data_IF_305361363139
#
_entry.id   IF_305361363139
#
_cell.length_a   1.000
_cell.length_b   1.000
_cell.length_c   1.000
_cell.angle_alpha   90.00
_cell.angle_beta   90.00
_cell.angle_gamma   90.00
#
_symmetry.space_group_name_H-M   'P 1'
#
loop_
_entity.id
_entity.type
_entity.pdbx_description
1 polymer ?
#
# COMPACT_ATOMS: atom_id res chain seq x y z
N UNK A 1 18.87 -2.34 29.57
CA UNK A 1 17.46 -3.32 30.31
C UNK A 1 17.08 -4.23 30.21
N UNK A 2 15.65 -4.61 31.15
CA UNK A 2 15.49 -6.15 31.02
C UNK A 2 14.44 -6.49 29.61
N UNK A 3 14.51 -7.32 29.68
CA UNK A 3 13.82 -7.78 28.69
C UNK A 3 12.04 -7.27 28.46
N UNK A 4 11.66 -7.69 29.37
CA UNK A 4 10.28 -7.18 30.08
C UNK A 4 9.65 -5.16 29.38
N UNK A 5 10.43 -4.61 30.39
CA UNK A 5 10.85 -3.14 29.96
C UNK A 5 11.22 -2.85 28.48
N UNK A 6 11.76 -3.55 27.52
CA UNK A 6 11.87 -3.15 26.19
C UNK A 6 10.95 -3.41 25.03
N UNK A 7 9.91 -4.68 25.56
CA UNK A 7 8.47 -4.90 24.90
C UNK A 7 7.71 -4.22 25.10
N UNK A 8 7.49 -3.85 26.41
CA UNK A 8 6.51 -2.93 27.17
C UNK A 8 6.32 -1.69 26.23
N UNK A 9 7.65 -0.92 26.04
CA UNK A 9 7.87 0.25 25.09
C UNK A 9 7.93 0.46 23.95
N UNK A 10 8.27 -1.00 23.18
CA UNK A 10 7.98 -1.01 21.77
C UNK A 10 6.56 -1.55 22.13
N UNK A 11 6.23 -1.85 22.69
CA UNK A 11 4.25 -2.08 22.09
C UNK A 11 3.48 -0.67 22.52
N UNK A 12 4.01 0.00 23.10
CA UNK A 12 4.04 1.70 22.99
C UNK A 12 3.76 2.37 22.03
N UNK A 13 5.59 2.13 21.40
CA UNK A 13 5.37 3.08 20.12
C UNK A 13 4.65 2.36 19.01
N UNK A 14 4.25 0.87 19.00
CA UNK A 14 3.74 0.54 18.28
C UNK A 14 1.97 0.66 18.29
N UNK A 15 1.98 1.27 19.63
CA UNK A 15 0.23 1.54 20.01
C UNK A 15 -0.37 0.05 20.04
N UNK A 16 0.16 -0.51 20.58
CA UNK A 16 -0.60 -2.27 20.39
C UNK A 16 -0.79 -2.34 21.86
N UNK A 17 -1.29 -3.97 21.96
CA UNK A 17 -0.53 -4.21 23.30
C UNK A 17 0.72 -5.57 23.39
N UNK A 18 0.75 -5.39 24.61
CA UNK A 18 2.23 -6.14 24.32
C UNK A 18 2.12 -7.77 24.17
N UNK A 19 0.79 -7.65 24.23
CA UNK A 19 0.38 -9.60 24.20
C UNK A 19 0.32 -9.53 22.18
N UNK A 20 0.33 -8.34 21.84
CA UNK A 20 -0.14 -8.16 20.43
C UNK A 20 1.22 -8.17 19.83
N UNK A 21 2.05 -7.05 20.32
CA UNK A 21 3.68 -6.48 19.98
C UNK A 21 3.81 -8.22 20.05
N UNK A 22 4.00 -8.77 21.05
CA UNK A 22 5.14 -10.27 21.20
C UNK A 22 4.44 -11.48 19.66
N UNK A 23 3.06 -11.70 19.88
CA UNK A 23 2.84 -12.35 18.87
C UNK A 23 2.92 -11.88 17.80
N UNK A 24 2.94 -10.84 17.19
CA UNK A 24 2.74 -10.20 15.53
C UNK A 24 3.89 -9.36 15.15
N UNK A 25 4.03 -8.54 16.03
CA UNK A 25 4.95 -7.55 15.80
C UNK A 25 6.69 -7.67 16.20
N UNK A 26 6.96 -8.15 17.47
CA UNK A 26 7.89 -8.94 17.10
C UNK A 26 8.79 -10.08 16.26
N UNK A 27 8.43 -11.02 15.57
CA UNK A 27 8.99 -11.79 15.09
C UNK A 27 8.82 -11.07 13.20
N UNK A 28 8.13 -10.24 13.61
CA UNK A 28 7.87 -8.85 12.42
C UNK A 28 9.60 -8.36 12.15
N UNK A 29 9.51 -7.47 13.10
CA UNK A 29 10.71 -6.82 13.46
C UNK A 29 11.90 -7.79 13.61
N UNK A 30 12.31 -8.68 14.12
CA UNK A 30 12.98 -9.64 13.76
C UNK A 30 13.59 -9.98 12.93
N UNK A 31 12.44 -10.65 11.99
CA UNK A 31 12.39 -10.83 10.70
C UNK A 31 13.43 -9.66 9.01
N UNK A 32 12.85 -8.30 9.65
CA UNK A 32 13.30 -7.44 9.02
C UNK A 32 14.79 -6.93 9.98
N UNK A 33 15.44 -6.79 10.74
CA UNK A 33 16.64 -7.53 11.48
C UNK A 33 17.47 -8.54 11.10
N UNK A 34 16.81 -9.51 10.54
CA UNK A 34 17.20 -10.65 10.14
C UNK A 34 18.01 -10.70 9.12
N UNK A 35 16.77 -10.01 7.84
CA UNK A 35 16.85 -9.66 6.51
C UNK A 35 18.18 -8.54 6.27
N UNK A 36 18.22 -7.58 7.10
CA UNK A 36 18.95 -6.60 6.72
C UNK A 36 20.67 -6.69 7.49
N UNK A 37 20.98 -8.23 8.18
CA UNK A 37 21.70 -8.65 8.58
C UNK A 37 22.45 -9.63 7.30
N UNK A 38 21.30 -9.89 6.22
CA UNK A 38 21.85 -10.47 5.30
C UNK A 38 22.33 -9.55 4.19
N UNK A 39 21.36 -8.60 3.93
CA UNK A 39 21.72 -7.86 3.40
C UNK A 39 23.34 -6.61 3.27
N UNK A 40 23.73 -6.74 4.57
CA UNK A 40 24.51 -6.18 5.07
C UNK A 40 25.78 -7.32 4.54
N UNK A 41 25.95 -8.35 4.72
CA UNK A 41 26.97 -9.64 4.60
C UNK A 41 26.93 -9.82 2.85
N UNK A 42 25.93 -9.50 2.39
CA UNK A 42 26.04 -9.64 0.81
C UNK A 42 26.25 -8.51 -0.34
N UNK A 43 26.23 -7.22 0.35
CA UNK A 43 26.81 -6.02 0.13
C UNK A 43 28.48 -6.07 0.52
N UNK A 44 29.15 -7.19 1.50
CA UNK A 44 30.10 -6.63 2.18
C UNK A 44 30.93 -7.92 0.97
N UNK A 45 30.57 -9.06 0.60
CA UNK A 45 30.50 -10.12 -0.50
C UNK A 45 30.85 -9.42 -1.59
N UNK A 46 30.34 -8.49 -2.12
CA UNK A 46 30.10 -8.29 -3.72
C UNK A 46 31.26 -7.20 -4.26
N UNK A 47 32.40 -6.75 -3.39
CA UNK A 47 33.25 -6.17 -3.01
C UNK A 47 33.41 -5.32 -4.54
N UNK A 48 32.40 -4.00 -4.07
CA UNK A 48 32.55 -2.60 -5.19
C UNK A 48 31.99 -1.73 -4.14
N UNK A 49 32.80 -0.60 -4.32
CA UNK A 49 32.07 0.39 -3.69
C UNK A 49 31.38 1.10 -2.53
N UNK A 50 32.20 1.94 -1.69
CA UNK A 50 31.32 2.20 -0.62
C UNK A 50 30.44 3.53 -1.09
N UNK A 51 28.72 3.11 -1.19
CA UNK A 51 27.37 4.25 -0.88
C UNK A 51 28.36 5.61 0.27
N UNK A 52 28.63 6.86 -0.58
CA UNK A 52 28.81 7.48 0.19
C UNK A 52 28.15 7.51 1.44
N UNK A 53 28.28 7.78 2.50
CA UNK A 53 27.41 8.01 3.64
C UNK A 53 26.70 9.17 3.53
N UNK A 54 25.24 8.51 3.27
CA UNK A 54 23.96 9.22 3.09
C UNK A 54 23.02 9.13 3.97
N UNK A 55 22.35 9.39 5.06
CA UNK A 55 21.36 9.10 5.43
C UNK A 55 20.37 7.65 5.83
N UNK A 56 21.13 6.35 5.79
CA UNK A 56 20.51 5.35 6.25
C UNK A 56 20.05 4.73 7.26
N UNK A 57 18.37 6.13 7.81
CA UNK A 57 17.88 5.78 8.78
C UNK A 57 16.87 4.87 8.35
N UNK A 58 16.94 3.75 9.17
CA UNK A 58 15.80 2.67 9.23
C UNK A 58 14.30 2.99 9.14
N UNK A 59 13.72 3.87 8.68
CA UNK A 59 12.73 4.48 8.78
C UNK A 59 11.50 3.34 8.42
N UNK A 60 10.41 3.68 8.79
CA UNK A 60 9.13 2.72 8.54
C UNK A 60 8.63 3.42 6.65
N UNK A 61 9.13 4.58 7.14
CA UNK A 61 8.74 5.55 6.25
C UNK A 61 9.69 5.87 5.36
N UNK A 62 9.61 6.48 4.30
CA UNK A 62 10.65 6.77 3.14
C UNK A 62 10.15 8.14 1.81
N UNK A 63 10.91 8.70 1.96
CA UNK A 63 10.24 10.15 0.82
C UNK A 63 11.01 9.09 -0.74
N UNK A 64 10.31 9.80 -1.29
CA UNK A 64 10.68 8.58 -2.83
C UNK A 64 10.32 9.84 -3.97
N UNK A 65 11.06 10.63 -4.58
CA UNK A 65 11.15 11.76 -5.52
C UNK A 65 10.88 10.91 -7.26
N UNK A 66 9.78 11.09 -7.45
CA UNK A 66 9.84 10.48 -8.72
C UNK A 66 9.23 11.70 -9.56
N UNK A 67 10.07 11.69 -11.29
CA UNK A 67 9.08 12.44 -12.58
C UNK A 67 7.49 12.13 -12.46
N UNK A 68 6.89 13.10 -13.17
CA UNK A 68 5.47 12.84 -13.03
C UNK A 68 5.04 14.03 -14.25
N UNK A 69 5.41 13.43 -15.59
CA UNK A 69 5.23 14.85 -16.82
C UNK A 69 7.09 15.37 -16.77
N UNK A 70 7.12 17.07 -16.34
CA UNK A 70 7.65 17.80 -16.48
C UNK A 70 8.42 17.90 -14.88
N UNK A 71 7.25 17.47 -14.00
CA UNK A 71 7.33 17.81 -12.10
C UNK A 71 7.73 16.61 -11.52
N UNK A 72 9.03 17.14 -10.63
CA UNK A 72 9.17 16.12 -9.42
C UNK A 72 8.19 16.66 -8.43
N UNK A 73 7.52 15.25 -8.04
CA UNK A 73 6.68 15.16 -7.33
C UNK A 73 7.37 13.99 -6.06
N UNK A 74 6.83 14.30 -4.60
CA UNK A 74 7.15 13.33 -3.80
C UNK A 74 6.47 12.68 -3.11
N UNK A 75 6.93 10.99 -3.48
CA UNK A 75 5.68 10.07 -3.07
C UNK A 75 6.15 9.41 -1.20
N UNK A 76 5.26 9.51 -0.52
CA UNK A 76 5.54 8.43 1.12
C UNK A 76 5.18 7.29 0.26
N UNK A 77 6.81 6.48 0.64
CA UNK A 77 6.57 4.92 1.49
C UNK A 77 6.61 4.08 2.40
N UNK A 78 5.75 3.67 2.56
CA UNK A 78 5.58 3.25 4.04
C UNK A 78 5.48 1.62 4.07
N UNK A 79 6.90 1.32 4.66
CA UNK A 79 6.94 -0.44 5.05
C UNK A 79 6.79 -0.81 6.18
N UNK A 80 5.67 -1.34 6.08
CA UNK A 80 5.24 -2.17 7.34
C UNK A 80 3.44 -2.79 6.85
N UNK A 81 3.42 -3.40 7.68
CA UNK A 81 1.93 -4.27 7.23
C UNK A 81 0.66 -2.87 7.34
N UNK A 82 -0.20 -2.37 6.68
CA UNK A 82 -1.43 -1.36 5.92
C UNK A 82 -2.21 -1.42 7.38
N UNK A 83 -2.24 -2.41 8.28
CA UNK A 83 -3.01 -2.09 9.58
C UNK A 83 -2.47 -0.84 10.66
N UNK A 84 -0.82 -0.92 10.49
CA UNK A 84 -0.44 0.28 10.76
C UNK A 84 -0.41 1.58 10.07
N UNK A 85 -1.11 1.77 9.14
CA UNK A 85 -1.03 2.96 8.81
C UNK A 85 -1.91 4.08 9.18
N UNK A 86 -1.04 5.23 9.13
CA UNK A 86 -1.56 6.75 9.55
C UNK A 86 -1.57 7.40 8.62
N UNK A 87 -2.82 8.62 9.02
CA UNK A 87 -2.32 9.60 8.28
C UNK A 87 -2.62 10.04 7.09
N UNK A 88 -3.33 8.86 6.47
CA UNK A 88 -3.52 8.73 4.69
C UNK A 88 -4.95 8.88 4.60
N UNK A 89 -5.86 9.66 4.00
CA UNK A 89 -7.06 9.78 3.91
C UNK A 89 -7.96 8.86 3.09
N UNK A 90 -7.16 8.36 1.79
CA UNK A 90 -7.97 7.06 1.34
C UNK A 90 -6.86 6.08 1.48
N UNK A 91 -7.17 4.95 1.67
CA UNK A 91 -6.38 3.58 1.50
C UNK A 91 -7.02 2.97 0.31
N UNK A 92 -6.35 2.67 -0.61
CA UNK A 92 -6.93 1.39 -1.70
C UNK A 92 -7.05 -0.07 -1.09
N UNK A 93 -7.63 -0.47 -1.15
CA UNK A 93 -8.02 -2.33 -0.94
C UNK A 93 -8.48 -2.97 -2.35
N UNK A 94 -7.38 -4.14 -2.16
CA UNK A 94 -7.38 -4.91 -3.31
C UNK A 94 -8.55 -6.12 -2.80
N UNK A 95 -9.42 -5.95 -3.94
CA UNK A 95 -10.79 -7.11 -3.93
C UNK A 95 -11.00 -7.64 -4.78
N UNK A 96 -11.78 -8.78 -5.32
CA UNK A 96 -11.86 -9.79 -6.04
C UNK A 96 -13.22 -8.90 -6.72
N UNK A 97 -13.79 -9.60 -7.82
CA UNK A 97 -14.98 -8.68 -8.52
C UNK A 97 -15.82 -8.92 -8.14
N UNK A 98 -16.27 -10.32 -7.17
CA UNK A 98 -17.62 -10.43 -6.02
C UNK A 98 -17.13 -9.02 -5.20
N UNK A 99 -16.62 -8.39 -4.89
CA UNK A 99 -16.71 -7.52 -3.25
C UNK A 99 -16.74 -8.68 -2.51
N UNK A 100 -16.18 -9.72 -2.30
CA UNK A 100 -16.16 -10.52 -0.90
C UNK A 100 -15.15 -10.14 -0.17
N UNK A 101 -15.58 -9.76 0.55
CA UNK A 101 -14.02 -9.37 1.33
C UNK A 101 -13.88 -10.84 2.59
N UNK A 102 -12.00 -11.01 2.33
CA UNK A 102 -11.92 -12.26 2.91
C UNK A 102 -12.16 -12.14 4.74
N UNK A 103 -11.78 -13.64 4.68
CA UNK A 103 -11.69 -13.72 6.48
C UNK A 103 -10.80 -12.88 6.91
N UNK A 104 -11.16 -12.53 8.46
CA UNK A 104 -10.27 -11.67 8.88
C UNK A 104 -9.02 -12.02 9.40
N UNK A 105 -8.52 -13.50 9.56
CA UNK A 105 -7.64 -14.15 9.66
C UNK A 105 -6.60 -14.10 8.81
N UNK A 106 -6.81 -14.00 7.39
CA UNK A 106 -6.08 -13.96 6.42
C UNK A 106 -5.07 -13.17 6.42
N UNK A 107 -3.75 -13.61 6.24
CA UNK A 107 -2.54 -12.35 5.77
C UNK A 107 -2.76 -11.35 4.37
N UNK A 108 -3.34 -11.42 3.67
CA UNK A 108 -3.49 -10.67 2.61
C UNK A 108 -4.08 -9.25 2.93
N UNK A 109 -3.39 -7.77 2.55
CA UNK A 109 -3.96 -6.28 2.44
C UNK A 109 -5.24 -5.97 2.86
N UNK A 110 -6.33 -6.65 1.96
CA UNK A 110 -7.75 -6.66 2.36
C UNK A 110 -8.23 -7.30 3.48
N UNK A 111 -7.46 -8.52 4.12
CA UNK A 111 -7.64 -9.11 5.74
C UNK A 111 -7.54 -8.44 6.66
N UNK A 112 -5.94 -7.66 6.59
CA UNK A 112 -5.35 -6.71 7.46
C UNK A 112 -6.36 -5.42 7.34
N UNK A 113 -6.50 -5.12 6.39
CA UNK A 113 -7.78 -3.64 6.34
C UNK A 113 -8.76 -4.01 7.04
N UNK A 114 -9.46 -5.17 6.83
CA UNK A 114 -10.69 -5.43 7.70
C UNK A 114 -10.84 -5.74 8.96
N UNK A 115 -9.71 -6.13 9.20
CA UNK A 115 -9.38 -6.29 10.59
C UNK A 115 -9.32 -4.84 11.54
N UNK A 116 -8.52 -4.20 10.55
CA UNK A 116 -8.12 -2.61 10.82
C UNK A 116 -9.39 -1.93 11.34
N UNK A 117 -9.84 -1.85 10.22
CA UNK A 117 -11.61 -1.23 10.10
C UNK A 117 -12.69 -2.05 11.18
N UNK A 118 -12.52 -3.30 11.48
CA UNK A 118 -13.34 -3.41 12.35
C UNK A 118 -13.70 -2.68 14.03
N UNK A 119 -14.90 -2.62 14.25
CA UNK A 119 -14.55 -2.01 15.41
C UNK A 119 -14.80 -3.20 16.53
N UNK A 120 -13.76 -3.21 17.61
CA UNK A 120 -13.62 -4.30 18.65
C UNK A 120 -13.53 -4.44 20.32
N UNK A 121 -14.07 -4.76 20.98
CA UNK A 121 -14.02 -5.04 22.46
C UNK A 121 -12.93 -4.98 23.39
N UNK A 122 -13.04 -4.87 24.06
CA UNK A 122 -11.73 -4.73 25.07
C UNK A 122 -10.99 -5.76 25.42
N UNK A 123 -12.16 -7.07 25.21
CA UNK A 123 -11.43 -8.48 24.80
C UNK A 123 -10.77 -8.88 23.55
N UNK A 124 -10.99 -8.09 22.52
CA UNK A 124 -10.66 -8.38 21.37
C UNK A 124 -11.83 -8.93 20.24
N UNK A 125 -12.69 -9.24 20.84
CA UNK A 125 -14.10 -9.58 20.06
C UNK A 125 -14.34 -8.55 19.12
N UNK A 126 -15.01 -8.85 18.25
CA UNK A 126 -15.78 -9.02 16.97
C UNK A 126 -16.88 -7.35 17.37
N UNK A 127 -17.28 -6.22 17.27
CA UNK A 127 -18.24 -5.81 17.84
C UNK A 127 -19.17 -5.37 16.50
N UNK A 128 -18.29 -4.74 15.43
CA UNK A 128 -18.76 -4.27 14.61
C UNK A 128 -17.92 -4.57 13.05
N UNK A 129 -18.48 -4.77 11.72
CA UNK A 129 -18.02 -4.67 10.92
C UNK A 129 -17.97 -3.81 9.89
N UNK A 130 -18.07 -2.39 9.84
CA UNK A 130 -18.77 -1.60 8.69
C UNK A 130 -18.27 -1.73 7.77
N UNK A 131 -17.33 -1.74 7.20
CA UNK A 131 -16.77 -1.71 5.67
C UNK A 131 -17.31 -2.98 5.24
N UNK A 132 -17.70 -3.98 5.46
CA UNK A 132 -17.96 -5.51 5.41
C UNK A 132 -19.61 -5.25 5.10
N UNK A 133 -20.07 -4.38 5.54
CA UNK A 133 -21.74 -3.86 5.90
C UNK A 133 -22.11 -2.83 4.57
N UNK A 134 -21.04 -2.04 4.64
CA UNK A 134 -21.52 -0.85 3.82
C UNK A 134 -21.04 -1.31 2.40
N UNK A 135 -19.73 -2.42 2.41
CA UNK A 135 -19.78 -2.50 0.83
C UNK A 135 -20.83 -3.71 0.66
N UNK A 136 -21.68 -4.40 0.99
CA UNK A 136 -22.63 -4.93 0.89
C UNK A 136 -23.94 -4.22 0.44
N UNK A 137 -24.05 -2.96 1.30
CA UNK A 137 -25.17 -2.19 0.67
C UNK A 137 -24.72 -1.44 -0.50
N UNK A 138 -23.11 -1.26 -0.61
CA UNK A 138 -22.89 -0.61 -2.11
C UNK A 138 -23.55 -1.60 -3.09
N UNK A 139 -22.95 -3.11 -3.26
CA UNK A 139 -23.47 -4.06 -3.82
C UNK A 139 -24.82 -4.18 -4.01
N UNK A 140 -25.73 -4.21 -3.70
CA UNK A 140 -27.03 -4.17 -3.07
C UNK A 140 -27.54 -3.05 -4.10
N UNK A 141 -26.98 -1.42 -3.67
CA UNK A 141 -27.25 -0.37 -4.54
C UNK A 141 -27.30 -0.41 -6.02
N UNK A 142 -26.31 -0.73 -6.52
CA UNK A 142 -25.35 -1.76 -7.59
C UNK A 142 -26.27 -2.16 -8.08
N UNK A 143 -26.87 -3.33 -7.42
CA UNK A 143 -27.33 -4.46 -8.25
C UNK A 143 -26.32 -5.68 -8.51
N UNK A 144 -25.48 -5.78 -8.02
CA UNK A 144 -24.17 -6.58 -8.19
C UNK A 144 -24.22 -7.36 -6.85
N UNK A 145 -25.09 -7.72 -6.14
CA UNK A 145 -24.83 -8.35 -5.23
C UNK A 145 -25.41 -9.74 -5.87
N UNK A 146 -24.01 -10.47 -5.42
CA UNK A 146 -23.74 -11.75 -5.68
C UNK A 146 -23.63 -12.24 -7.25
N UNK A 147 -22.93 -11.20 -8.01
CA UNK A 147 -22.56 -10.97 -9.31
C UNK A 147 -21.44 -10.09 -8.95
N UNK A 148 -20.84 -10.46 -10.45
CA UNK A 148 -18.89 -10.02 -10.20
C UNK A 148 -18.89 -8.93 -11.05
N UNK A 149 -18.42 -7.94 -11.09
CA UNK A 149 -18.29 -6.79 -11.34
C UNK A 149 -17.42 -6.73 -12.47
N UNK A 150 -17.07 -5.82 -13.29
CA UNK A 150 -16.28 -5.95 -14.28
C UNK A 150 -14.88 -5.38 -13.55
N UNK A 151 -13.56 -5.88 -13.81
CA UNK A 151 -12.07 -5.62 -13.40
C UNK A 151 -12.41 -3.81 -13.59
N UNK A 152 -11.42 -3.23 -12.55
CA UNK A 152 -11.13 -1.89 -12.38
C UNK A 152 -12.30 -0.76 -11.98
N UNK A 153 -13.47 -1.49 -11.81
CA UNK A 153 -14.47 -1.41 -10.49
C UNK A 153 -14.10 -0.90 -9.33
N UNK A 154 -14.26 0.56 -8.76
CA UNK A 154 -13.98 0.75 -6.87
C UNK A 154 -15.46 0.92 -6.72
N UNK A 155 -15.29 0.15 -5.63
CA UNK A 155 -16.82 0.20 -4.77
C UNK A 155 -15.87 1.48 -3.18
N UNK A 156 -16.43 2.29 -2.66
CA UNK A 156 -16.21 2.71 -1.63
C UNK A 156 -16.92 2.80 -0.09
N UNK A 157 -16.54 2.73 0.76
CA UNK A 157 -16.93 2.74 2.09
C UNK A 157 -16.30 3.72 3.05
N UNK A 158 -16.84 3.81 4.22
CA UNK A 158 -15.96 4.31 5.43
C UNK A 158 -14.99 3.77 5.61
N UNK A 159 -14.14 3.83 6.82
CA UNK A 159 -12.82 3.35 7.25
C UNK A 159 -13.00 2.42 8.21
N UNK A 160 -14.09 2.64 9.08
CA UNK A 160 -14.30 1.99 10.23
C UNK A 160 -13.48 2.79 11.32
N UNK A 161 -12.91 2.19 12.53
CA UNK A 161 -12.19 1.43 13.60
C UNK A 161 -10.70 2.80 13.08
N UNK A 162 -10.37 2.95 11.15
CA UNK A 162 -9.40 3.78 10.95
C UNK A 162 -9.39 4.87 10.74
N UNK A 163 -10.65 5.20 11.24
CA UNK A 163 -10.83 7.12 11.51
C UNK A 163 -10.27 7.29 12.47
N UNK A 164 -9.99 6.87 13.55
CA UNK A 164 -9.52 7.03 14.57
C UNK A 164 -7.55 7.51 14.37
N UNK A 165 -7.36 6.87 13.15
CA UNK A 165 -6.03 6.90 13.00
C UNK A 165 -5.68 7.49 10.99
N UNK A 166 -6.62 8.92 10.83
CA UNK A 166 -6.51 9.49 9.77
C UNK A 166 -6.97 8.76 9.07
N UNK A 167 -7.13 7.48 8.61
CA UNK A 167 -7.66 7.04 7.37
C UNK A 167 -9.18 7.15 7.34
N UNK A 168 -10.15 8.16 6.16
CA UNK A 168 -11.34 8.32 6.46
C UNK A 168 -12.11 8.08 5.02
N UNK A 169 -11.80 7.21 4.34
CA UNK A 169 -12.08 6.30 3.10
C UNK A 169 -11.65 5.20 2.95
N UNK A 170 -12.34 3.81 2.60
CA UNK A 170 -11.63 2.38 2.00
C UNK A 170 -11.98 2.33 0.65
N UNK A 171 -11.41 2.55 -0.22
CA UNK A 171 -11.66 2.33 -1.93
C UNK A 171 -11.65 0.90 -2.27
N UNK A 172 -12.33 0.14 -2.58
CA UNK A 172 -12.18 -1.50 -3.10
C UNK A 172 -12.02 -1.45 -4.16
N UNK A 173 -10.66 -1.70 -4.72
CA UNK A 173 -10.36 -1.94 -6.18
C UNK A 173 -10.74 -3.63 -7.00
N UNK A 174 -11.85 -3.59 -7.46
CA UNK A 174 -11.85 -4.43 -8.06
C UNK A 174 -11.07 -5.16 -8.76
N UNK A 175 -9.80 -5.89 -8.51
CA UNK A 175 -8.57 -6.39 -9.54
C UNK A 175 -8.54 -7.74 -9.39
N UNK A 176 -9.13 -8.54 -8.84
CA UNK A 176 -8.90 -9.95 -8.57
C UNK A 176 -10.39 -10.92 -9.26
N UNK A 177 -9.69 -11.54 -10.60
CA UNK A 177 -10.93 -12.69 -10.70
C UNK A 177 -10.67 -13.61 -10.09
N UNK A 178 -11.73 -14.34 -8.81
CA UNK A 178 -11.50 -15.46 -8.77
C UNK A 178 -11.06 -16.23 -9.76
N UNK A 179 -10.22 -17.42 -9.32
CA UNK A 179 -10.83 -18.85 -10.81
C UNK A 179 -11.19 -20.06 -10.60
N UNK A 180 -12.45 -20.24 -11.17
CA UNK A 180 -13.54 -21.33 -10.40
C UNK A 180 -12.75 -22.49 -10.20
N UNK A 181 -12.70 -23.14 -8.97
CA UNK A 181 -12.32 -24.47 -8.16
C UNK A 181 -11.19 -24.12 -7.74
N UNK A 182 -10.57 -23.20 -7.94
CA UNK A 182 -9.25 -22.60 -6.38
C UNK A 182 -9.13 -21.77 -5.81
N UNK A 183 -8.16 -21.37 -5.12
CA UNK A 183 -7.90 -19.99 -4.18
C UNK A 183 -7.74 -18.91 -4.89
N UNK A 184 -7.19 -18.83 -6.35
CA UNK A 184 -6.31 -18.10 -6.86
C UNK A 184 -7.01 -17.59 -7.83
N UNK A 185 -6.31 -15.87 -8.20
CA UNK A 185 -6.92 -15.42 -8.95
C UNK A 185 -5.79 -14.99 -10.23
N UNK A 186 -6.93 -14.55 -11.57
CA UNK A 186 -6.43 -13.94 -12.27
C UNK A 186 -6.74 -11.79 -12.35
N UNK A 187 -4.95 -12.01 -12.40
CA UNK A 187 -5.24 -10.06 -11.97
C UNK A 187 -4.65 -9.85 -13.28
N UNK A 188 -4.57 -9.03 -14.65
CA UNK A 188 -4.67 -8.71 -15.38
C UNK A 188 -3.91 -7.29 -15.28
N UNK A 189 -2.40 -6.63 -15.38
CA UNK A 189 -1.80 -5.49 -15.16
C UNK A 189 -2.84 -4.43 -15.43
N UNK A 190 -3.44 -4.82 -16.95
CA UNK A 190 -4.69 -2.89 -17.62
C UNK A 190 -6.06 -3.06 -16.64
N UNK A 191 -6.59 -4.03 -15.70
CA UNK A 191 -7.46 -4.07 -14.52
C UNK A 191 -6.97 -3.40 -13.47
N UNK A 192 -5.33 -3.31 -13.14
CA UNK A 192 -4.87 -2.44 -11.71
C UNK A 192 -4.75 -0.71 -12.32
N UNK A 193 -4.74 -1.06 -13.92
CA UNK A 193 -4.34 0.90 -14.10
C UNK A 193 -5.55 1.20 -14.10
N UNK A 194 -6.49 0.56 -14.56
CA UNK A 194 -8.25 1.07 -15.10
C UNK A 194 -8.65 1.64 -13.17
N UNK A 195 -8.24 0.58 -12.32
CA UNK A 195 -8.49 0.31 -11.03
C UNK A 195 -8.08 1.97 -10.48
N UNK A 196 -6.79 1.70 -10.87
CA UNK A 196 -6.32 3.07 -9.89
C UNK A 196 -6.45 4.65 -10.77
N UNK A 197 -6.80 4.31 -11.71
CA UNK A 197 -7.69 5.64 -12.76
C UNK A 197 -8.87 6.10 -12.06
N UNK A 198 -9.70 4.88 -11.65
CA UNK A 198 -11.18 5.12 -11.11
C UNK A 198 -11.20 5.78 -9.82
N UNK A 199 -10.17 5.00 -8.65
CA UNK A 199 -9.82 5.95 -7.18
C UNK A 199 -9.46 6.86 -7.34
N UNK A 200 -9.19 7.44 -8.26
CA UNK A 200 -7.98 8.92 -8.29
C UNK A 200 -9.35 9.69 -8.69
N UNK A 201 -10.20 9.39 -9.82
CA UNK A 201 -11.54 10.15 -10.03
C UNK A 201 -12.44 10.22 -9.08
N UNK A 202 -12.68 8.69 -8.37
CA UNK A 202 -13.48 9.09 -7.18
C UNK A 202 -12.81 9.65 -6.00
N UNK A 203 -11.93 10.16 -5.78
CA UNK A 203 -10.99 11.25 -4.73
C UNK A 203 -11.23 12.16 -4.73
N UNK A 204 -11.00 12.31 -6.40
CA UNK A 204 -11.38 13.86 -7.07
C UNK A 204 -12.57 14.76 -6.84
N UNK A 205 -13.65 13.24 -6.74
CA UNK A 205 -15.38 13.19 -6.90
C UNK A 205 -15.68 13.63 -5.14
N UNK A 206 -15.06 13.09 -4.44
CA UNK A 206 -15.02 13.48 -2.85
C UNK A 206 -14.30 14.01 -2.33
N UNK A 207 -13.66 14.97 -2.95
CA UNK A 207 -12.61 15.63 -2.68
C UNK A 207 -13.17 16.69 -1.80
N UNK A 208 -14.27 17.58 -2.29
CA UNK A 208 -14.75 18.59 -1.41
C UNK A 208 -15.66 18.38 -0.70
N UNK A 209 -16.45 17.08 -0.75
CA UNK A 209 -17.25 16.23 0.41
C UNK A 209 -16.86 16.32 1.52
N UNK A 210 -16.00 16.14 1.82
CA UNK A 210 -15.22 16.08 3.30
C UNK A 210 -14.35 17.17 3.88
N UNK A 211 -14.87 17.56 5.67
CA UNK A 211 -14.01 18.59 5.80
C UNK A 211 -12.54 17.88 6.53
N UNK A 212 -11.78 18.48 6.65
CA UNK A 212 -11.42 18.88 5.82
C UNK A 212 -11.25 18.10 4.21
N UNK A 213 -10.55 18.54 2.99
CA UNK A 213 -10.72 17.91 1.77
C UNK A 213 -9.66 16.88 1.89
N UNK A 214 -10.57 16.06 1.06
CA UNK A 214 -9.63 14.81 0.96
C UNK A 214 -8.51 14.85 0.13
N UNK A 215 -7.37 14.56 0.52
CA UNK A 215 -5.86 15.15 -0.17
C UNK A 215 -4.88 14.25 -0.63
N UNK A 216 -5.12 13.30 0.49
CA UNK A 216 -3.90 12.10 0.15
C UNK A 216 -4.77 10.15 -0.28
N UNK A 217 -3.85 9.66 -0.83
CA UNK A 217 -4.41 8.30 -1.38
C UNK A 217 -2.97 7.40 -1.04
N UNK A 218 -3.42 6.03 -0.37
CA UNK A 218 -2.64 4.92 -0.23
C UNK A 218 -2.66 4.03 -1.32
N UNK A 219 -1.92 3.21 -2.24
CA UNK A 219 -1.82 2.27 -2.94
C UNK A 219 -0.65 0.86 -2.21
N UNK A 220 -1.41 -0.28 -2.23
CA UNK A 220 -0.99 -1.38 -2.10
C UNK A 220 -0.24 -1.78 -3.60
N UNK A 221 0.89 -2.55 -3.53
CA UNK A 221 1.00 -3.52 -5.11
C UNK A 221 0.01 -4.42 -5.06
N UNK A 222 -1.26 -3.68 -5.76
CA UNK A 222 -2.36 -4.63 -6.38
C UNK A 222 -2.01 -5.88 -6.94
N UNK A 223 -2.76 -7.31 -6.91
CA UNK A 223 -2.46 -8.36 -7.51
C UNK A 223 -1.49 -9.15 -6.99
N UNK A 224 0.04 -8.26 -6.27
CA UNK A 224 1.24 -9.15 -5.58
C UNK A 224 1.15 -9.98 -4.62
N UNK A 225 -0.20 -10.50 -4.30
CA UNK A 225 -0.33 -11.42 -3.15
C UNK A 225 -0.72 -12.74 -4.09
N UNK A 226 -1.91 -13.36 -3.52
CA UNK A 226 -2.27 -14.21 -4.25
C UNK A 226 -2.80 -14.30 -5.88
N UNK A 227 -2.85 -13.15 -6.55
CA UNK A 227 -3.09 -12.61 -8.01
C UNK A 227 -1.52 -13.37 -8.60
N UNK A 228 -0.65 -13.44 -7.88
CA UNK A 228 0.95 -14.30 -8.35
C UNK A 228 1.38 -13.04 -9.11
N UNK A 229 0.99 -12.04 -9.19
CA UNK A 229 1.79 -10.32 -9.92
C UNK A 229 3.07 -10.19 -9.69
N UNK A 230 4.06 -10.07 -10.50
CA UNK A 230 5.26 -9.82 -9.90
C UNK A 230 5.37 -7.96 -9.49
N UNK A 231 6.03 -7.74 -8.25
CA UNK A 231 5.94 -6.38 -7.32
C UNK A 231 6.21 -5.47 -8.77
N UNK A 232 7.22 -6.02 -9.18
CA UNK A 232 7.51 -4.53 -10.75
C UNK A 232 6.27 -4.43 -11.56
N UNK A 233 5.65 -5.41 -11.87
CA UNK A 233 4.53 -5.43 -12.97
C UNK A 233 3.55 -4.63 -12.39
N UNK A 234 2.80 -5.20 -11.01
CA UNK A 234 2.09 -4.08 -10.05
C UNK A 234 2.16 -2.58 -9.98
N UNK A 235 3.64 -2.96 -9.43
CA UNK A 235 4.25 -1.45 -9.31
C UNK A 235 4.16 0.01 -10.62
N UNK A 236 4.44 -0.75 -11.94
CA UNK A 236 3.97 -0.31 -12.85
C UNK A 236 2.74 0.11 -13.26
N UNK A 237 1.57 -0.79 -13.06
CA UNK A 237 0.84 -0.36 -13.44
C UNK A 237 -0.20 0.69 -12.45
N UNK A 238 0.12 0.45 -11.56
CA UNK A 238 -0.43 1.71 -10.23
C UNK A 238 0.25 3.06 -10.87
N UNK A 239 1.84 2.93 -11.14
CA UNK A 239 2.46 4.26 -11.27
C UNK A 239 1.85 4.62 -12.73
N UNK A 240 1.41 3.91 -13.62
CA UNK A 240 1.15 4.23 -15.72
C UNK A 240 -0.46 5.31 -14.81
N UNK A 241 -1.22 4.96 -14.12
CA UNK A 241 -2.11 5.94 -13.31
C UNK A 241 -2.33 7.04 -13.04
N UNK A 242 -1.10 6.50 -11.75
CA UNK A 242 -0.75 7.73 -11.04
C UNK A 242 -0.08 9.18 -11.90
N UNK A 243 0.74 9.00 -12.37
CA UNK A 243 1.90 9.48 -13.29
C UNK A 243 1.27 10.89 -13.95
N UNK A 244 0.33 9.61 -14.75
CA UNK A 244 -0.53 10.66 -15.84
C UNK A 244 -1.49 11.69 -15.05
N UNK A 245 -2.28 11.09 -13.82
CA UNK A 245 -3.03 12.00 -12.91
C UNK A 245 -2.29 13.55 -12.76
N UNK A 246 -1.42 13.31 -12.11
CA UNK A 246 0.15 14.01 -11.65
C UNK A 246 0.39 15.09 -12.71
N UNK A 247 1.10 14.39 -13.97
CA UNK A 247 1.22 14.77 -14.95
C UNK A 247 -0.19 15.99 -15.78
N UNK A 248 -1.41 16.03 -15.70
CA UNK A 248 -2.62 16.78 -15.68
C UNK A 248 -1.93 18.19 -14.81
N UNK A 249 -1.34 17.45 -13.37
CA UNK A 249 -1.37 18.84 -12.59
C UNK A 249 -2.60 18.42 -11.04
N UNK A 250 -2.69 17.50 -11.20
CA UNK A 250 -3.09 16.74 -9.84
C UNK A 250 -2.40 17.35 -8.67
N UNK A 251 -2.74 17.49 -7.35
CA UNK A 251 -1.97 17.88 -6.31
C UNK A 251 -2.52 17.01 -4.79
N UNK A 252 -2.16 15.53 -5.31
CA UNK A 252 -2.46 14.54 -4.16
C UNK A 252 -1.21 13.95 -3.89
N UNK A 253 -1.51 14.36 -2.47
CA UNK A 253 -0.22 13.54 -1.81
C UNK A 253 -0.39 11.99 -1.42
N UNK A 254 0.61 11.14 -2.63
CA UNK A 254 0.82 9.72 -2.96
C UNK A 254 1.25 8.88 -2.14
N UNK A 255 0.73 7.82 -1.66
CA UNK A 255 1.26 7.10 -0.63
C UNK A 255 1.30 5.27 -1.60
N UNK A 256 2.34 5.09 -1.21
CA UNK A 256 2.31 3.33 -1.09
C UNK A 256 2.66 2.99 0.28
N UNK A 257 2.57 1.79 0.40
CA UNK A 257 2.25 0.61 1.30
C UNK A 257 2.71 -0.95 1.20
N UNK A 258 4.20 -1.25 1.58
CA UNK A 258 4.51 -2.29 1.05
C UNK A 258 5.34 -3.15 2.85
N UNK A 259 5.04 -4.76 2.51
CA UNK A 259 5.30 -5.40 3.87
C UNK A 259 7.09 -5.44 3.93
N UNK A 260 7.26 -5.87 2.89
CA UNK A 260 8.51 -6.45 2.39
C UNK A 260 9.79 -4.91 2.16
N UNK A 261 11.00 -5.25 2.56
CA UNK A 261 12.32 -4.23 1.71
C UNK A 261 12.49 -4.40 0.40
N UNK A 262 12.09 -5.79 -0.45
CA UNK A 262 12.30 -5.91 -1.44
C UNK A 262 10.82 -5.27 -2.36
N UNK A 263 9.98 -5.47 -1.80
CA UNK A 263 8.81 -4.72 -2.27
C UNK A 263 9.09 -3.30 -2.34
N UNK A 264 9.36 -2.82 -1.56
CA UNK A 264 10.14 -1.18 -1.30
C UNK A 264 11.08 -1.23 -2.18
N UNK A 265 12.16 -1.55 -2.30
CA UNK A 265 13.20 -1.39 -3.95
C UNK A 265 12.40 -1.46 -5.28
N UNK A 266 11.09 -2.22 -5.11
CA UNK A 266 10.51 -2.02 -6.33
C UNK A 266 9.89 -0.86 -6.69
N UNK A 267 9.45 -0.56 -5.39
CA UNK A 267 8.54 1.51 -5.43
C UNK A 267 9.61 2.19 -5.83
N UNK A 268 10.50 1.93 -5.05
CA UNK A 268 12.00 3.31 -5.09
C UNK A 268 12.76 2.97 -6.38
N UNK A 269 12.24 1.83 -7.63
CA UNK A 269 12.77 2.16 -8.53
C UNK A 269 12.13 2.70 -9.93
N UNK A 270 10.91 2.88 -9.34
CA UNK A 270 9.82 3.57 -9.80
C UNK A 270 10.77 5.12 -10.37
N UNK A 271 11.42 6.00 -9.65
CA UNK A 271 12.10 6.63 -9.41
C UNK A 271 13.31 6.98 -10.33
N UNK A 272 14.17 5.92 -10.56
CA UNK A 272 15.28 5.70 -11.23
C UNK A 272 14.86 5.63 -12.69
N UNK A 273 13.78 5.37 -13.00
CA UNK A 273 13.21 5.28 -14.69
C UNK A 273 12.77 6.33 -15.25
N UNK A 274 12.67 7.53 -14.25
CA UNK A 274 11.95 8.60 -14.76
C UNK A 274 12.90 9.44 -15.03
N UNK A 275 14.08 9.65 -14.56
CA UNK A 275 15.55 10.63 -14.58
C UNK A 275 15.99 10.43 -16.51
N UNK A 276 15.41 11.31 -17.10
CA UNK A 276 16.37 11.17 -18.32
C UNK A 276 18.08 10.89 -18.26
N UNK A 277 18.62 10.23 -18.89
CA UNK A 277 20.19 9.69 -18.59
C UNK A 277 20.81 11.08 -18.89
N UNK A 278 21.07 11.87 -18.31
CA UNK A 278 22.25 12.90 -18.62
C UNK A 278 23.02 12.29 -20.24
N UNK A 279 22.75 12.45 -21.15
CA UNK A 279 23.45 12.47 -22.43
C UNK A 279 24.91 12.85 -21.93
N UNK A 280 25.71 11.91 -21.66
CA UNK A 280 27.10 12.13 -21.32
C UNK A 280 27.63 12.60 -23.07
N UNK A 281 27.89 13.34 -23.79
CA UNK A 281 27.95 14.86 -24.27
C UNK A 281 29.85 14.26 -24.39
N UNK A 282 30.11 13.00 -24.99
CA UNK A 282 31.57 13.23 -25.43
C UNK A 282 32.43 14.56 -25.82
N UNK A 283 32.87 15.13 -25.15
CA UNK A 283 33.85 15.93 -26.09
C UNK A 283 34.51 15.47 -27.09
N UNK A 284 34.48 16.37 -28.07
CA UNK A 284 35.01 16.06 -29.11
C UNK A 284 36.13 16.04 -28.92
N UNK A 285 37.54 15.14 -28.74
CA UNK A 285 38.76 16.19 -29.41
C UNK A 285 39.09 16.35 -30.87
N UNK A 286 38.87 17.83 -30.62
CA UNK A 286 39.39 18.09 -31.76
C UNK A 286 41.39 17.99 -32.19
N UNK A 287 41.83 17.59 -33.14
CA UNK A 287 42.48 17.36 -33.82
C UNK A 287 42.97 17.86 -34.93
#
# INVERSE_FOLDING_TARGET
>A
WPASSRRARAAEVYRVSEERFRKHHEVMVLGQVAQHIVEMVESRERGGDQPGEGDWEGGTHRSVDVLAGDRTVSLTLHIHPVDLLRDVDVVVSPANTYFALPEPYKSSVSASLRRAASVRGVTGDLLDDPVHDELRKWTARHGTSGRPVIPGTVAATGSGAMAEYGVRRIYHAAVAVPRPGTNDYDVLPADITRATSRALALLAEEHDRHTPPLRSVCFPLLGSGRGGLAYRVSAAAVWSAVEAELARGARWDVHFVVRTPEAARVVERIAARTRPGRDQSVPSRSD
#
